data_IF_744665544111
#
_entry.id   IF_744665544111
#
_cell.length_a   1.000
_cell.length_b   1.000
_cell.length_c   1.000
_cell.angle_alpha   90.00
_cell.angle_beta   90.00
_cell.angle_gamma   90.00
#
_symmetry.space_group_name_H-M   'P 1'
#
loop_
_entity.id
_entity.type
_entity.pdbx_description
1 polymer ?
#
# COMPACT_ATOMS: atom_id res chain seq x y z
N UNK A 1 9.52 -20.96 -15.26
CA UNK A 1 9.07 -21.77 -13.95
C UNK A 1 7.89 -22.84 -14.37
N UNK A 2 6.91 -22.25 -14.98
CA UNK A 2 5.65 -23.40 -15.37
C UNK A 2 6.04 -24.52 -16.24
N UNK A 3 6.90 -24.44 -17.04
CA UNK A 3 7.69 -24.96 -18.24
C UNK A 3 8.97 -25.84 -17.94
N UNK A 4 9.36 -25.71 -16.43
CA UNK A 4 10.53 -26.17 -15.75
C UNK A 4 10.07 -27.55 -15.25
N UNK A 5 10.60 -28.87 -16.11
CA UNK A 5 10.56 -30.39 -15.88
C UNK A 5 10.37 -30.68 -13.73
N UNK A 6 11.18 -30.17 -13.45
CA UNK A 6 11.39 -30.30 -11.87
C UNK A 6 10.32 -28.93 -11.11
N UNK A 7 10.44 -27.69 -11.33
CA UNK A 7 9.71 -27.21 -10.44
C UNK A 7 8.39 -26.61 -11.22
N UNK A 8 7.86 -27.40 -12.38
CA UNK A 8 6.20 -27.10 -12.81
C UNK A 8 5.48 -27.52 -12.34
N UNK A 9 5.89 -29.02 -12.22
CA UNK A 9 4.25 -29.90 -11.34
C UNK A 9 4.31 -29.32 -9.90
N UNK A 10 5.33 -28.79 -9.21
CA UNK A 10 4.97 -28.11 -7.54
C UNK A 10 3.97 -26.64 -7.82
N UNK A 11 4.14 -26.33 -9.06
CA UNK A 11 3.48 -25.32 -8.57
C UNK A 11 2.12 -24.89 -9.73
N UNK A 12 1.07 -24.75 -7.98
CA UNK A 12 -0.34 -24.69 -8.44
C UNK A 12 -0.95 -23.34 -9.04
N UNK A 13 -0.90 -22.28 -8.25
CA UNK A 13 -0.89 -21.03 -8.71
C UNK A 13 -0.51 -19.87 -8.54
N UNK A 14 -0.44 -18.68 -9.04
CA UNK A 14 0.06 -17.17 -8.55
C UNK A 14 -0.60 -16.26 -8.25
N UNK A 15 -0.45 -15.66 -7.12
CA UNK A 15 -1.15 -14.41 -6.31
C UNK A 15 -0.42 -13.02 -6.08
N UNK A 16 -0.81 -11.86 -6.78
CA UNK A 16 -0.49 -11.19 -6.63
C UNK A 16 -0.26 -10.65 -4.74
N UNK A 17 0.66 -9.70 -4.59
CA UNK A 17 1.24 -9.59 -3.17
C UNK A 17 1.17 -7.82 -2.87
N UNK A 18 0.82 -7.55 -1.47
CA UNK A 18 1.46 -6.12 -1.32
C UNK A 18 1.17 -4.40 -1.81
N UNK A 19 1.63 -4.31 -2.00
CA UNK A 19 1.32 -2.81 -2.82
C UNK A 19 0.66 -2.53 -4.08
N UNK A 20 0.75 -3.73 -4.67
CA UNK A 20 0.21 -3.95 -5.89
C UNK A 20 -1.12 -4.37 -5.91
N UNK A 21 -1.91 -5.14 -5.56
CA UNK A 21 -2.99 -5.28 -5.65
C UNK A 21 -3.63 -4.36 -4.33
N UNK A 22 -3.37 -3.84 -3.03
CA UNK A 22 -3.66 -2.75 -2.67
C UNK A 22 -3.23 -1.53 -3.20
N UNK A 23 -3.22 -1.38 -4.25
CA UNK A 23 -3.01 0.10 -5.32
C UNK A 23 -2.48 0.96 -4.18
N UNK A 24 -1.05 0.53 -3.19
CA UNK A 24 -0.32 1.47 -2.51
C UNK A 24 1.24 1.86 -3.22
N UNK A 25 1.14 1.70 -4.62
CA UNK A 25 2.96 1.49 -5.03
C UNK A 25 2.75 3.29 -5.19
N UNK A 26 4.10 3.60 -4.77
CA UNK A 26 4.78 4.94 -5.07
C UNK A 26 5.31 5.47 -6.32
N UNK A 27 6.07 5.36 -7.55
CA UNK A 27 7.17 6.17 -7.70
C UNK A 27 8.63 5.98 -6.84
N UNK A 28 9.46 4.69 -7.31
CA UNK A 28 10.21 5.21 -6.52
C UNK A 28 11.25 6.38 -6.56
N UNK A 29 12.22 6.43 -5.24
CA UNK A 29 13.06 7.87 -5.61
C UNK A 29 14.17 7.69 -6.79
N UNK A 30 14.59 8.54 -7.39
CA UNK A 30 15.54 9.03 -8.49
C UNK A 30 16.55 7.59 -8.33
N UNK A 31 16.66 6.49 -9.29
CA UNK A 31 17.55 5.09 -9.51
C UNK A 31 17.30 4.48 -8.81
N UNK A 32 15.85 3.82 -8.07
CA UNK A 32 15.67 2.76 -7.28
C UNK A 32 14.43 2.34 -7.92
N UNK A 33 14.49 0.86 -7.59
CA UNK A 33 13.68 -0.23 -8.68
C UNK A 33 11.88 -0.18 -8.46
N UNK A 34 11.29 -0.25 -8.84
CA UNK A 34 9.70 -0.60 -8.53
C UNK A 34 10.25 -2.09 -7.83
N UNK A 35 9.16 -2.08 -6.81
CA UNK A 35 9.09 -3.46 -5.83
C UNK A 35 7.68 -3.74 -6.40
N UNK A 36 8.03 -5.16 -6.50
CA UNK A 36 6.65 -6.32 -7.13
C UNK A 36 6.62 -7.43 -6.25
N UNK A 37 5.96 -7.31 -5.76
CA UNK A 37 5.87 -8.82 -4.82
C UNK A 37 4.68 -9.61 -5.38
N UNK A 38 4.51 -10.77 -5.68
CA UNK A 38 3.81 -11.92 -6.13
C UNK A 38 4.39 -13.90 -5.01
N UNK A 39 3.33 -14.16 -4.92
CA UNK A 39 3.33 -15.07 -3.81
C UNK A 39 3.20 -16.92 -5.23
N UNK A 40 3.60 -17.59 -5.03
CA UNK A 40 3.77 -18.73 -5.74
C UNK A 40 3.73 -19.93 -5.48
N UNK A 41 2.42 -20.68 -4.97
CA UNK A 41 1.98 -21.81 -4.37
C UNK A 41 2.39 -22.67 -5.02
N UNK A 42 2.87 -24.07 -4.06
CA UNK A 42 3.61 -24.64 -4.43
C UNK A 42 3.07 -26.23 -3.76
N UNK A 43 2.94 -27.35 -3.88
CA UNK A 43 2.92 -28.46 -3.40
C UNK A 43 3.56 -28.90 -2.41
N UNK A 44 2.93 -29.28 -1.04
CA UNK A 44 3.47 -29.29 0.32
C UNK A 44 4.34 -30.58 0.12
N UNK A 45 5.54 -31.20 0.26
CA UNK A 45 6.89 -31.85 0.18
C UNK A 45 7.12 -32.34 1.33
N UNK A 46 6.66 -33.79 2.06
CA UNK A 46 7.02 -34.38 2.74
C UNK A 46 9.14 -34.47 3.29
N UNK A 47 9.48 -34.78 1.53
CA UNK A 47 10.59 -35.12 1.87
C UNK A 47 11.64 -33.43 1.87
N UNK A 48 10.92 -32.41 2.24
CA UNK A 48 11.57 -30.89 2.59
C UNK A 48 10.75 -30.80 3.90
N UNK A 49 10.33 -32.03 4.33
CA UNK A 49 9.97 -31.37 5.90
C UNK A 49 11.08 -31.06 6.91
N UNK A 50 12.09 -31.14 6.99
CA UNK A 50 13.58 -30.80 7.56
C UNK A 50 14.04 -29.70 6.97
N UNK A 51 13.87 -29.52 5.83
CA UNK A 51 14.90 -28.54 5.28
C UNK A 51 13.74 -27.59 4.55
N UNK A 52 12.87 -26.39 4.60
CA UNK A 52 12.09 -25.68 4.25
C UNK A 52 12.92 -24.57 3.40
N UNK A 53 14.14 -24.70 3.49
CA UNK A 53 14.87 -23.74 2.01
C UNK A 53 14.70 -24.41 0.77
N UNK A 54 14.29 -25.83 0.94
CA UNK A 54 14.31 -25.88 -0.52
C UNK A 54 13.35 -25.40 -1.27
N UNK A 55 12.06 -24.89 -0.80
CA UNK A 55 10.93 -24.20 -1.54
C UNK A 55 11.37 -23.43 -2.61
N UNK A 56 12.20 -22.32 -1.49
CA UNK A 56 12.94 -20.85 -1.92
C UNK A 56 13.92 -21.71 -3.14
N UNK A 57 14.74 -22.59 -2.63
CA UNK A 57 15.95 -23.16 -3.38
C UNK A 57 15.41 -23.54 -5.12
N UNK A 58 14.30 -24.39 -4.91
CA UNK A 58 14.04 -24.75 -6.34
C UNK A 58 13.79 -23.55 -6.83
N UNK A 59 12.96 -22.40 -6.72
CA UNK A 59 12.35 -21.26 -7.71
C UNK A 59 13.76 -20.17 -8.08
N UNK A 60 15.25 -20.27 -7.13
CA UNK A 60 16.01 -19.55 -7.38
C UNK A 60 16.74 -20.81 -8.16
N UNK A 61 16.50 -21.99 -8.54
CA UNK A 61 17.40 -22.88 -9.10
C UNK A 61 16.94 -22.33 -10.85
N UNK A 62 15.22 -22.31 -11.20
CA UNK A 62 14.87 -22.09 -12.14
C UNK A 62 15.73 -20.65 -12.86
N UNK A 63 15.85 -19.56 -11.82
CA UNK A 63 15.94 -18.60 -11.90
C UNK A 63 17.86 -18.29 -12.34
N UNK A 64 18.30 -18.64 -11.70
CA UNK A 64 19.98 -19.56 -11.85
C UNK A 64 20.56 -19.84 -13.35
N UNK A 65 19.04 -21.06 -13.69
CA UNK A 65 19.50 -21.69 -15.20
C UNK A 65 18.86 -21.43 -16.09
N UNK A 66 18.21 -20.64 -16.46
CA UNK A 66 17.21 -20.30 -17.67
C UNK A 66 17.34 -18.67 -18.01
N UNK A 67 17.49 -18.28 -18.97
CA UNK A 67 17.74 -17.29 -19.83
C UNK A 67 16.36 -16.96 -20.29
N UNK A 68 15.97 -15.51 -19.82
CA UNK A 68 16.79 -14.54 -19.67
C UNK A 68 17.58 -14.44 -18.23
N UNK A 69 16.66 -14.84 -17.05
CA UNK A 69 16.73 -14.54 -15.44
C UNK A 69 17.84 -14.74 -15.03
N UNK A 70 19.05 -15.88 -15.77
CA UNK A 70 20.20 -15.97 -15.30
C UNK A 70 21.07 -14.79 -15.42
N UNK A 71 21.03 -14.44 -16.42
CA UNK A 71 21.75 -13.31 -16.73
C UNK A 71 21.57 -11.36 -16.06
N UNK A 72 20.31 -11.68 -15.41
CA UNK A 72 19.72 -11.00 -14.61
C UNK A 72 20.22 -10.84 -13.46
N UNK A 73 20.50 -9.78 -12.23
CA UNK A 73 20.82 -10.00 -10.94
C UNK A 73 19.85 -10.47 -10.20
N UNK A 74 19.87 -11.79 -9.45
CA UNK A 74 18.97 -12.58 -8.69
C UNK A 74 19.58 -13.21 -7.39
N UNK A 75 18.71 -13.83 -6.56
CA UNK A 75 19.45 -14.05 -4.87
C UNK A 75 18.14 -14.19 -4.58
N UNK A 76 18.43 -14.44 -3.21
CA UNK A 76 17.42 -14.96 -2.16
C UNK A 76 17.42 -14.46 -1.00
N UNK A 77 16.35 -14.44 -0.23
CA UNK A 77 16.41 -13.77 1.10
C UNK A 77 15.70 -14.44 2.01
N UNK A 78 15.14 -13.47 3.23
CA UNK A 78 14.45 -14.77 4.19
C UNK A 78 13.11 -15.34 3.90
N UNK A 79 12.37 -14.90 3.09
CA UNK A 79 11.29 -15.04 3.04
C UNK A 79 10.46 -15.20 1.27
N UNK A 80 11.77 -15.27 0.41
CA UNK A 80 11.34 -14.27 -1.16
C UNK A 80 13.04 -14.70 -1.92
N UNK A 81 12.57 -14.96 -2.85
CA UNK A 81 13.56 -15.07 -4.43
C UNK A 81 13.74 -14.00 -4.84
N UNK A 82 14.77 -13.06 -5.26
CA UNK A 82 14.38 -11.74 -5.59
C UNK A 82 15.12 -11.98 -7.16
N UNK A 83 14.71 -11.25 -8.41
CA UNK A 83 15.17 -10.72 -9.88
C UNK A 83 14.83 -9.49 -9.74
N UNK A 84 16.28 -8.88 -10.49
CA UNK A 84 16.29 -6.99 -10.97
C UNK A 84 15.68 -7.57 -12.04
N UNK A 85 14.89 -6.56 -12.51
CA UNK A 85 14.16 -7.03 -14.05
C UNK A 85 14.50 -6.05 -14.70
N UNK A 86 14.37 -6.05 -16.41
CA UNK A 86 14.35 -4.60 -17.27
C UNK A 86 15.60 -3.34 -16.65
N UNK A 87 16.56 -4.22 -17.15
CA UNK A 87 17.76 -3.07 -16.39
C UNK A 87 18.04 -2.32 -15.47
N UNK A 88 17.82 -3.52 -14.16
CA UNK A 88 17.15 -3.05 -12.75
C UNK A 88 16.58 -1.57 -12.23
N UNK A 89 15.45 -1.31 -13.35
CA UNK A 89 13.96 -0.72 -13.17
C UNK A 89 13.34 -1.72 -12.13
N UNK A 90 13.13 -2.95 -11.88
CA UNK A 90 11.85 -3.35 -11.74
C UNK A 90 12.90 -4.18 -10.88
N UNK A 91 12.33 -4.65 -9.38
CA UNK A 91 12.68 -5.57 -8.43
C UNK A 91 11.50 -6.13 -8.02
N UNK A 92 11.34 -7.52 -8.23
CA UNK A 92 10.54 -8.42 -7.97
C UNK A 92 10.95 -9.46 -7.05
N UNK A 93 10.02 -9.29 -6.12
CA UNK A 93 10.06 -10.84 -4.76
C UNK A 93 9.07 -11.99 -5.47
N UNK A 94 9.90 -13.19 -5.09
CA UNK A 94 8.48 -14.05 -5.57
C UNK A 94 8.72 -15.09 -4.20
N UNK A 95 7.95 -15.04 -3.29
CA UNK A 95 7.64 -16.07 -2.05
C UNK A 95 6.88 -17.18 -2.30
N UNK A 96 7.69 -18.43 -2.08
CA UNK A 96 6.93 -19.43 -2.42
C UNK A 96 5.96 -19.62 -1.02
N UNK A 97 4.69 -20.35 -1.06
CA UNK A 97 3.91 -20.80 -0.32
C UNK A 97 3.21 -22.06 -0.15
N UNK A 98 2.63 -22.64 0.55
CA UNK A 98 1.81 -23.83 0.76
C UNK A 98 0.57 -23.60 1.34
N UNK A 99 -0.77 -24.01 0.80
CA UNK A 99 -2.15 -23.88 1.43
C UNK A 99 -2.09 -25.96 2.02
N UNK A 100 -2.35 -25.68 3.48
CA UNK A 100 -2.10 -27.18 4.23
C UNK A 100 -3.97 -27.98 3.90
N UNK A 101 -4.45 -28.92 4.71
CA UNK A 101 -5.41 -29.28 4.58
C UNK A 101 -6.81 -28.65 4.45
N UNK A 102 -6.40 -27.36 6.13
CA UNK A 102 -7.55 -26.69 6.44
C UNK A 102 -7.75 -25.26 5.98
N UNK A 103 -6.49 -25.44 4.82
CA UNK A 103 -7.08 -23.86 3.50
C UNK A 103 -6.22 -23.25 4.50
N UNK A 104 -5.55 -23.19 5.62
CA UNK A 104 -4.40 -22.24 5.43
C UNK A 104 -2.91 -22.26 5.01
N UNK A 105 -2.93 -20.95 4.93
CA UNK A 105 -1.46 -20.59 3.81
C UNK A 105 -0.14 -20.01 4.87
N UNK A 106 0.91 -20.90 4.47
CA UNK A 106 1.87 -20.33 5.06
C UNK A 106 3.44 -20.37 3.84
N UNK A 107 3.76 -19.71 4.52
CA UNK A 107 5.43 -18.70 3.74
C UNK A 107 6.47 -19.74 4.51
N UNK A 108 7.36 -19.38 3.97
CA UNK A 108 8.85 -19.93 4.90
C UNK A 108 9.71 -19.18 5.13
N UNK A 109 10.10 -19.01 6.39
CA UNK A 109 11.40 -18.00 6.80
C UNK A 109 12.11 -18.96 6.99
N UNK A 110 13.14 -18.41 5.70
CA UNK A 110 14.20 -19.61 5.24
C UNK A 110 15.32 -19.37 6.29
N UNK A 111 16.00 -18.45 7.30
CA UNK A 111 16.83 -18.11 7.87
C UNK A 111 16.68 -19.18 9.33
N UNK A 112 15.51 -19.21 9.80
CA UNK A 112 15.25 -20.23 10.89
C UNK A 112 14.51 -21.98 10.59
N UNK A 113 14.41 -21.72 9.25
CA UNK A 113 14.08 -23.05 8.52
C UNK A 113 12.49 -23.22 9.34
N UNK A 114 11.89 -22.34 9.09
CA UNK A 114 10.61 -22.10 9.80
C UNK A 114 9.10 -22.17 8.91
N UNK A 115 7.84 -22.37 9.18
CA UNK A 115 6.38 -22.34 8.77
C UNK A 115 6.21 -20.69 9.50
N UNK A 116 6.01 -19.47 8.69
CA UNK A 116 4.94 -18.63 8.95
C UNK A 116 3.69 -18.27 8.56
N UNK A 117 2.45 -18.99 9.16
CA UNK A 117 1.38 -18.19 8.94
C UNK A 117 0.99 -17.34 8.47
N UNK A 118 0.31 -17.00 7.32
CA UNK A 118 -0.13 -15.69 6.26
C UNK A 118 -1.72 -15.57 5.75
N UNK A 119 -1.95 -14.65 5.26
CA UNK A 119 -3.39 -14.44 4.85
C UNK A 119 -2.98 -13.12 4.23
N UNK A 120 -2.53 -12.95 2.96
CA UNK A 120 -2.24 -11.90 2.07
C UNK A 120 -3.23 -11.17 1.48
N UNK A 121 -4.54 -12.45 0.76
CA UNK A 121 -6.24 -12.18 0.55
C UNK A 121 -6.44 -11.51 1.61
N UNK A 122 -6.70 -12.06 2.79
CA UNK A 122 -7.56 -11.54 3.94
C UNK A 122 -6.70 -9.44 4.43
N UNK A 123 -5.84 -9.54 4.01
CA UNK A 123 -4.94 -8.12 4.80
C UNK A 123 -5.42 -7.31 3.40
N UNK A 124 -5.23 -7.88 1.92
CA UNK A 124 -5.82 -6.93 0.73
C UNK A 124 -7.07 -6.81 1.36
N UNK A 125 -7.98 -7.45 1.42
CA UNK A 125 -9.53 -7.58 1.48
C UNK A 125 -9.81 -6.62 2.97
N UNK A 126 -9.01 -6.64 4.10
CA UNK A 126 -9.05 -5.78 5.33
C UNK A 126 -8.63 -4.21 4.70
N UNK A 127 -7.72 -4.08 3.74
CA UNK A 127 -7.62 -2.84 3.70
C UNK A 127 -8.16 -1.88 2.59
N UNK A 128 -8.96 -3.09 1.98
CA UNK A 128 -10.44 -2.77 0.56
C UNK A 128 -11.30 -2.13 1.73
N UNK A 129 -11.66 -2.86 2.69
CA UNK A 129 -12.81 -2.10 3.79
C UNK A 129 -12.66 -0.91 4.30
N UNK A 130 -11.21 -0.68 5.09
CA UNK A 130 -10.74 0.17 5.48
C UNK A 130 -11.01 1.70 4.71
N UNK A 131 -10.70 1.33 3.05
CA UNK A 131 -10.80 2.16 2.21
C UNK A 131 -11.75 2.75 2.00
N UNK A 132 -13.20 1.84 1.29
CA UNK A 132 -14.14 1.72 1.05
C UNK A 132 -15.01 2.86 2.84
N UNK A 133 -14.39 2.76 3.99
CA UNK A 133 -15.05 3.50 5.06
C UNK A 133 -14.77 4.87 4.40
N UNK A 134 -13.11 5.13 4.16
CA UNK A 134 -12.70 6.58 3.69
C UNK A 134 -12.98 7.10 2.40
N UNK A 135 -13.55 6.31 1.77
CA UNK A 135 -13.89 6.91 0.20
C UNK A 135 -12.96 6.72 -0.77
N UNK A 136 -12.04 5.63 -0.75
CA UNK A 136 -10.78 5.74 -1.42
C UNK A 136 -9.85 6.21 -1.03
N UNK A 137 -9.73 7.22 0.11
CA UNK A 137 -8.67 8.19 0.03
C UNK A 137 -7.86 8.04 1.14
N UNK A 138 -7.48 6.38 2.13
CA UNK A 138 -7.12 6.00 2.49
C UNK A 138 -5.70 5.35 1.79
N UNK A 139 -5.97 4.51 0.74
CA UNK A 139 -4.83 4.49 -0.41
C UNK A 139 -3.48 5.63 -0.62
N UNK A 140 -4.97 6.78 -0.93
CA UNK A 140 -4.36 7.85 -1.66
C UNK A 140 -3.19 8.49 0.05
N UNK A 141 -3.70 8.34 0.85
CA UNK A 141 -3.33 8.82 2.47
C UNK A 141 -2.09 7.80 2.70
N UNK A 142 -1.88 6.91 2.12
CA UNK A 142 -0.68 5.76 2.27
C UNK A 142 0.28 5.86 1.63
N UNK A 143 -0.26 6.06 0.04
CA UNK A 143 1.16 7.04 -0.84
C UNK A 143 1.38 7.87 -0.14
N UNK A 144 0.98 8.78 0.37
CA UNK A 144 1.35 10.32 1.09
C UNK A 144 2.83 9.54 1.49
N UNK A 145 2.06 9.13 2.85
CA UNK A 145 3.02 8.34 3.78
C UNK A 145 3.99 7.74 3.39
N UNK A 146 3.78 7.50 2.54
CA UNK A 146 5.09 6.16 1.84
C UNK A 146 5.82 7.37 1.08
N UNK A 147 5.53 8.33 0.32
CA UNK A 147 6.09 9.49 -0.03
C UNK A 147 6.89 10.62 1.36
N UNK A 148 6.33 10.33 2.00
CA UNK A 148 7.12 11.26 3.22
C UNK A 148 8.33 10.50 3.80
N UNK A 149 8.07 9.18 3.70
CA UNK A 149 8.82 8.53 4.31
C UNK A 149 10.04 8.27 3.41
N UNK A 150 10.22 7.98 2.02
CA UNK A 150 10.98 7.82 0.87
C UNK A 150 11.69 8.66 0.75
N UNK A 151 10.81 9.58 -0.67
CA UNK A 151 11.31 11.29 -1.04
C UNK A 151 11.89 12.10 -0.17
N UNK A 152 11.08 12.23 1.05
CA UNK A 152 11.91 12.89 2.15
C UNK A 152 12.63 12.56 3.30
N UNK A 153 12.79 10.91 3.34
CA UNK A 153 13.78 10.45 3.98
C UNK A 153 13.08 10.70 5.69
N UNK A 154 11.84 10.69 5.62
CA UNK A 154 11.78 10.49 7.29
C UNK A 154 10.86 9.65 7.61
N UNK A 155 11.25 8.92 9.14
CA UNK A 155 10.82 7.85 9.52
C UNK A 155 11.06 6.39 8.76
N UNK A 156 12.19 6.23 8.27
CA UNK A 156 13.40 5.57 7.98
C UNK A 156 13.33 4.31 8.94
N UNK A 157 13.53 2.68 7.79
CA UNK A 157 13.54 1.77 8.93
C UNK A 157 11.81 1.44 9.13
N UNK A 158 10.71 2.46 9.16
CA UNK A 158 9.56 1.58 9.27
C UNK A 158 8.72 0.85 7.40
N UNK A 159 8.90 -0.34 8.29
CA UNK A 159 7.97 -0.60 7.10
C UNK A 159 6.54 -0.94 6.68
N UNK A 160 6.33 -0.58 5.20
CA UNK A 160 4.85 -0.47 5.03
C UNK A 160 3.95 -1.58 5.26
N UNK A 161 4.32 -2.51 5.65
CA UNK A 161 2.95 -3.02 6.33
C UNK A 161 2.27 -2.26 7.94
N UNK A 162 3.63 -2.40 8.52
CA UNK A 162 3.11 -1.82 9.86
C UNK A 162 2.57 -0.28 9.42
N UNK A 163 2.87 0.81 8.38
CA UNK A 163 2.30 1.84 8.09
C UNK A 163 1.05 1.23 7.63
N UNK A 164 1.15 0.63 6.93
CA UNK A 164 -0.39 0.50 5.85
C UNK A 164 -1.55 0.32 7.16
N UNK A 165 -0.62 -0.61 7.71
CA UNK A 165 -1.86 -1.11 9.40
C UNK A 165 -1.84 -0.35 10.12
N UNK A 166 -1.52 0.41 10.68
CA UNK A 166 -1.57 1.55 11.67
C UNK A 166 -2.18 2.72 11.01
N UNK A 167 -2.40 2.84 9.73
CA UNK A 167 -2.90 4.02 9.37
C UNK A 167 -4.35 3.51 8.91
N UNK A 168 -4.25 1.96 7.98
CA UNK A 168 -6.03 2.07 8.13
C UNK A 168 -6.19 1.73 9.70
N UNK A 169 -6.13 1.30 10.61
CA UNK A 169 -6.89 1.11 12.27
C UNK A 169 -7.31 2.34 12.84
N UNK A 170 -6.83 3.71 11.78
CA UNK A 170 -7.41 4.91 11.95
C UNK A 170 -8.41 5.63 11.31
N UNK A 171 -9.14 4.14 10.33
CA UNK A 171 -9.85 4.55 9.70
C UNK A 171 -11.27 3.51 10.27
N UNK A 172 -12.25 4.32 11.10
CA UNK A 172 -13.41 3.64 11.92
C UNK A 172 -14.44 4.55 11.17
N UNK A 173 -15.70 3.86 11.16
CA UNK A 173 -17.09 4.11 10.76
C UNK A 173 -17.60 5.25 11.64
N UNK A 174 -17.55 5.15 12.82
CA UNK A 174 -18.35 5.30 13.93
C UNK A 174 -17.94 7.34 13.93
N UNK A 175 -16.33 7.46 12.90
CA UNK A 175 -16.47 8.47 13.07
C UNK A 175 -16.89 9.82 11.72
N UNK A 176 -17.79 9.37 11.15
CA UNK A 176 -18.86 9.17 10.02
C UNK A 176 -19.96 10.12 11.11
N UNK A 177 -20.28 9.44 11.97
CA UNK A 177 -21.79 9.62 12.97
C UNK A 177 -21.81 11.12 13.26
N UNK A 178 -20.76 12.16 13.91
CA UNK A 178 -20.06 12.87 14.31
C UNK A 178 -19.95 13.91 13.35
N UNK A 179 -19.26 13.69 12.69
CA UNK A 179 -18.85 14.08 11.07
C UNK A 179 -18.60 13.24 9.90
N UNK A 180 -20.12 13.62 9.13
CA UNK A 180 -20.36 12.93 8.20
C UNK A 180 -19.19 13.07 6.75
N UNK A 181 -18.62 14.33 6.96
CA UNK A 181 -17.16 14.73 5.93
C UNK A 181 -16.22 14.11 6.15
N UNK A 182 -15.89 13.63 7.68
CA UNK A 182 -14.50 13.32 8.18
C UNK A 182 -13.70 12.70 7.59
N UNK A 183 -14.01 12.20 6.09
CA UNK A 183 -13.02 11.39 5.27
C UNK A 183 -13.95 11.86 3.64
N UNK A 184 -14.50 13.60 3.68
CA UNK A 184 -15.17 13.64 2.51
C UNK A 184 -14.18 14.09 1.23
N UNK A 185 -13.31 14.24 1.53
CA UNK A 185 -12.13 14.49 0.59
C UNK A 185 -10.87 13.88 1.16
N UNK A 186 -9.77 14.14 0.42
CA UNK A 186 -8.16 13.54 0.21
C UNK A 186 -7.55 14.47 1.42
N UNK A 187 -7.30 16.06 1.40
CA UNK A 187 -6.98 16.72 2.22
C UNK A 187 -7.40 16.09 3.84
N UNK A 188 -8.63 16.40 3.87
CA UNK A 188 -9.66 16.05 5.42
C UNK A 188 -9.16 14.87 5.61
N UNK A 189 -9.20 13.72 5.07
CA UNK A 189 -8.89 12.20 5.45
C UNK A 189 -7.22 12.44 5.97
N UNK A 190 -6.25 13.07 5.04
CA UNK A 190 -5.14 13.33 5.45
C UNK A 190 -4.96 13.85 6.90
N UNK A 191 -5.61 15.17 6.96
CA UNK A 191 -5.81 15.66 8.56
C UNK A 191 -6.16 14.76 9.13
N UNK A 192 -7.55 13.57 9.50
CA UNK A 192 -7.76 13.51 10.23
C UNK A 192 -7.00 12.03 10.45
N UNK A 193 -6.65 11.18 9.56
CA UNK A 193 -6.12 9.91 9.79
C UNK A 193 -4.48 10.04 10.78
N UNK A 194 -3.98 11.01 9.87
CA UNK A 194 -3.00 11.72 10.74
C UNK A 194 -2.68 11.90 12.11
N UNK A 195 -3.91 12.93 12.61
CA UNK A 195 -4.26 13.13 13.81
C UNK A 195 -4.42 12.05 14.90
N UNK A 196 -5.56 11.13 14.04
CA UNK A 196 -5.85 9.95 14.82
C UNK A 196 -4.46 9.36 15.04
N UNK A 197 -3.85 8.65 13.98
CA UNK A 197 -2.70 8.10 14.48
C UNK A 197 -1.78 8.67 15.40
N UNK A 198 -1.39 10.07 15.48
CA UNK A 198 -0.23 10.84 16.21
C UNK A 198 -1.12 10.83 17.78
N UNK A 199 -2.54 10.71 17.87
CA UNK A 199 -2.60 10.56 19.10
C UNK A 199 -2.64 9.46 19.83
N UNK A 200 -3.13 8.24 19.01
CA UNK A 200 -2.14 7.32 19.00
C UNK A 200 -1.31 6.49 19.62
N UNK A 201 -0.31 7.11 18.83
CA UNK A 201 1.21 7.22 19.16
C UNK A 201 1.48 7.78 20.41
N UNK A 202 1.36 9.03 20.29
CA UNK A 202 1.37 9.90 21.43
C UNK A 202 1.43 8.55 23.28
N UNK A 203 0.11 8.06 23.31
CA UNK A 203 -0.19 7.31 24.15
C UNK A 203 0.53 6.02 24.27
N UNK A 204 1.58 5.68 23.32
CA UNK A 204 2.40 4.75 23.77
C UNK A 204 3.82 5.06 23.93
N UNK A 205 3.93 4.70 25.37
CA UNK A 205 4.88 4.90 25.63
C UNK A 205 6.26 3.52 25.95
N UNK A 206 5.86 2.77 24.65
CA UNK A 206 7.04 1.53 24.78
C UNK A 206 6.30 1.29 23.34
N UNK A 207 7.12 0.37 22.22
CA UNK A 207 6.75 -0.35 20.94
C UNK A 207 5.27 -0.93 21.10
N UNK A 208 4.50 -0.55 20.20
CA UNK A 208 3.54 -1.37 20.42
C UNK A 208 3.56 -2.68 19.51
N UNK A 209 2.61 -3.74 19.95
CA UNK A 209 2.39 -5.00 19.19
C UNK A 209 1.36 -4.56 18.25
N UNK A 210 1.75 -4.78 16.58
CA UNK A 210 1.14 -4.60 15.45
C UNK A 210 0.46 -5.78 15.17
N UNK A 211 -0.75 -6.03 15.43
CA UNK A 211 -1.54 -7.42 15.56
C UNK A 211 -1.42 -7.42 13.89
N UNK A 212 -1.57 -8.46 12.85
CA UNK A 212 -1.74 -9.00 11.73
C UNK A 212 -3.33 -8.78 11.37
N UNK A 213 -3.83 -7.85 10.86
CA UNK A 213 -5.63 -7.18 10.88
C UNK A 213 -6.29 -8.88 9.88
N UNK A 214 -5.24 -9.51 9.20
CA UNK A 214 -6.36 -10.47 7.94
C UNK A 214 -6.32 -11.86 9.23
N UNK A 215 -6.84 -11.63 9.95
CA UNK A 215 -7.08 -12.79 10.89
C UNK A 215 -5.90 -13.92 10.92
N UNK A 216 -5.00 -14.16 10.86
CA UNK A 216 -4.12 -15.00 11.44
C UNK A 216 -3.63 -15.41 12.41
N UNK A 217 -3.87 -14.29 13.33
CA UNK A 217 -3.44 -14.01 14.54
C UNK A 217 -1.90 -14.19 15.42
N UNK A 218 -0.89 -13.78 13.79
CA UNK A 218 0.10 -13.05 14.11
C UNK A 218 0.37 -11.49 14.15
N UNK A 219 1.26 -11.12 14.42
CA UNK A 219 1.62 -10.17 14.62
C UNK A 219 2.73 -9.18 13.92
N UNK A 220 3.23 -8.17 12.79
CA UNK A 220 4.31 -7.56 12.80
C UNK A 220 5.16 -6.81 13.39
N UNK A 221 4.81 -7.34 14.99
CA UNK A 221 5.69 -6.64 15.83
C UNK A 221 7.80 -7.23 15.28
N UNK A 222 7.77 -8.05 15.03
CA UNK A 222 8.99 -8.76 14.85
C UNK A 222 9.76 -7.73 13.99
N UNK A 223 9.07 -7.18 12.95
CA UNK A 223 9.59 -5.98 11.46
C UNK A 223 9.74 -4.95 12.16
N UNK A 224 9.72 -4.37 13.57
CA UNK A 224 10.32 -3.04 13.83
C UNK A 224 10.82 -3.61 15.32
N UNK A 225 12.11 -2.27 15.27
CA UNK A 225 12.70 -1.86 16.25
C UNK A 225 12.45 -0.77 17.40
N UNK A 226 12.36 -0.83 18.10
CA UNK A 226 12.50 0.07 18.98
C UNK A 226 12.64 1.47 18.77
N UNK A 227 13.89 1.52 18.24
CA UNK A 227 14.36 2.93 17.90
C UNK A 227 13.95 3.33 16.72
N UNK A 228 13.75 2.33 15.84
CA UNK A 228 12.57 3.34 14.47
C UNK A 228 11.11 3.23 14.61
N UNK A 229 11.01 2.26 16.20
CA UNK A 229 9.29 2.99 16.46
C UNK A 229 9.48 4.25 17.50
N UNK A 230 10.23 4.55 18.42
CA UNK A 230 10.62 6.22 18.59
C UNK A 230 10.77 7.38 17.36
N UNK A 231 11.89 6.97 16.42
CA UNK A 231 11.55 7.82 15.48
C UNK A 231 10.58 8.11 14.79
N UNK A 232 9.90 7.02 14.31
CA UNK A 232 7.99 7.17 13.91
C UNK A 232 7.72 7.86 14.47
N UNK A 233 7.20 7.86 15.91
CA UNK A 233 6.74 8.09 17.09
C UNK A 233 6.73 9.92 16.65
N UNK A 234 7.94 10.54 16.92
CA UNK A 234 8.31 11.42 16.79
C UNK A 234 8.19 12.72 15.40
N UNK A 235 8.26 11.50 14.52
CA UNK A 235 7.97 11.88 12.71
C UNK A 235 6.62 12.02 12.44
N UNK A 236 5.74 11.54 13.26
CA UNK A 236 4.51 11.56 12.76
C UNK A 236 3.68 12.66 13.84
N UNK A 237 4.32 12.72 14.81
CA UNK A 237 3.73 14.06 15.68
C UNK A 237 3.96 15.47 14.67
N UNK A 238 5.70 15.66 14.32
CA UNK A 238 5.85 16.87 13.50
C UNK A 238 4.82 16.74 12.21
N UNK A 239 4.76 15.60 11.67
CA UNK A 239 3.87 15.83 10.02
C UNK A 239 2.37 16.28 10.81
N UNK A 240 1.64 15.55 11.47
CA UNK A 240 0.29 15.86 11.87
C UNK A 240 0.50 17.35 12.30
N UNK A 241 1.29 17.44 13.15
CA UNK A 241 1.32 19.40 13.10
C UNK A 241 1.58 20.35 11.89
N UNK A 242 2.53 19.82 11.09
CA UNK A 242 2.23 20.75 9.80
C UNK A 242 1.07 20.38 8.75
N UNK A 243 0.95 19.13 9.09
CA UNK A 243 -0.61 18.74 8.00
C UNK A 243 -1.99 19.48 8.49
N UNK A 244 -1.88 19.69 9.69
CA UNK A 244 -2.77 20.74 10.24
C UNK A 244 -2.72 22.14 10.09
N UNK A 245 -1.28 22.69 10.33
CA UNK A 245 -0.93 23.97 10.09
C UNK A 245 -1.18 24.63 8.37
N UNK A 246 -0.70 23.38 7.69
CA UNK A 246 -0.76 23.70 6.21
C UNK A 246 -2.64 23.78 5.78
N UNK A 247 -3.72 23.16 6.13
CA UNK A 247 -4.53 22.60 5.99
C UNK A 247 -5.61 23.69 6.80
N UNK A 248 -5.16 24.13 7.78
CA UNK A 248 -5.73 25.78 8.89
C UNK A 248 -6.16 26.46 8.36
N UNK A 249 -4.69 26.93 7.32
CA UNK A 249 -4.11 28.11 6.89
C UNK A 249 -5.07 29.18 5.99
N UNK A 250 -5.92 30.40 6.36
CA UNK A 250 -6.55 30.96 5.65
C UNK A 250 -6.13 31.62 4.65
N UNK A 251 -4.87 32.20 4.11
CA UNK A 251 -4.30 32.51 2.81
C UNK A 251 -3.63 31.19 2.01
N UNK A 252 -4.32 31.12 0.63
CA UNK A 252 -4.20 30.48 0.14
C UNK A 252 -2.72 30.06 -0.70
N UNK A 253 -1.83 31.03 -0.72
CA UNK A 253 -0.93 31.14 -1.13
C UNK A 253 0.59 30.59 0.16
N UNK A 254 -0.27 30.90 1.36
CA UNK A 254 0.66 30.68 2.50
C UNK A 254 0.51 29.04 3.14
N UNK A 255 -0.78 28.58 2.55
CA UNK A 255 -1.38 27.55 2.76
C UNK A 255 -0.31 26.27 2.01
N UNK A 256 -0.18 26.71 0.14
CA UNK A 256 0.80 26.30 -0.78
C UNK A 256 1.90 26.62 -0.42
N UNK A 257 2.38 27.07 0.57
CA UNK A 257 3.56 27.04 1.15
C UNK A 257 4.26 26.07 1.69
N UNK A 258 2.96 25.76 2.92
CA UNK A 258 3.24 25.14 3.91
C UNK A 258 3.14 23.40 3.64
N UNK A 259 2.28 23.36 2.28
CA UNK A 259 2.35 22.15 1.38
C UNK A 259 3.50 21.63 0.78
N UNK A 260 4.57 22.78 0.26
CA UNK A 260 5.50 22.81 -0.60
C UNK A 260 6.64 22.18 0.47
N UNK A 261 6.56 22.86 1.75
CA UNK A 261 7.16 22.19 2.91
C UNK A 261 7.29 20.73 2.96
N UNK A 262 6.83 20.48 2.88
CA UNK A 262 5.97 18.68 2.98
C UNK A 262 6.20 18.01 2.09
N UNK A 263 6.09 18.47 0.83
CA UNK A 263 5.75 17.65 -0.16
C UNK A 263 6.76 17.63 -1.47
N UNK A 264 7.54 19.05 -0.78
CA UNK A 264 8.56 20.03 -1.72
C UNK A 264 8.01 20.78 -2.98
N UNK A 265 8.88 21.24 -3.90
CA UNK A 265 7.93 22.51 -4.60
C UNK A 265 7.33 21.96 -6.05
N UNK A 266 7.37 20.49 -5.93
CA UNK A 266 6.57 19.80 -7.53
C UNK A 266 4.83 19.94 -6.80
N UNK A 267 4.39 20.21 -5.49
CA UNK A 267 3.36 20.30 -5.14
C UNK A 267 2.83 21.85 -5.80
N UNK A 268 2.23 22.12 -6.84
CA UNK A 268 1.55 23.23 -7.30
C UNK A 268 0.48 23.69 -6.92
N UNK A 269 -0.34 25.19 -7.30
CA UNK A 269 -1.18 25.28 -7.18
C UNK A 269 -2.18 24.91 -7.61
N UNK A 270 -3.46 24.56 -7.42
CA UNK A 270 -4.59 24.06 -8.49
C UNK A 270 -5.20 24.57 -9.64
N UNK A 271 -4.49 24.07 -11.15
CA UNK A 271 -5.12 25.26 -12.71
C UNK A 271 -6.11 25.12 -12.24
N UNK A 272 -6.66 26.80 -12.04
CA UNK A 272 -7.53 27.73 -12.50
C UNK A 272 -8.27 26.98 -13.70
N UNK A 273 -9.30 26.48 -13.09
CA UNK A 273 -10.69 26.02 -13.95
C UNK A 273 -11.00 27.82 -14.90
N UNK A 274 -10.50 27.48 -16.14
CA UNK A 274 -11.11 28.13 -17.23
C UNK A 274 -12.95 28.09 -17.42
N UNK A 275 -13.58 28.19 -16.38
CA UNK A 275 -14.83 28.06 -16.74
C UNK A 275 -15.45 29.40 -18.19
N UNK A 276 -14.68 28.72 -19.02
CA UNK A 276 -15.91 29.64 -20.69
C UNK A 276 -16.52 29.06 -20.03
N UNK A 277 -17.89 29.85 -19.32
CA UNK A 277 -19.39 30.20 -19.63
C UNK A 277 -19.64 30.87 -20.88
N UNK A 278 -20.03 29.50 -21.87
CA UNK A 278 -20.41 29.93 -23.28
C UNK A 278 -21.78 29.80 -22.77
N UNK A 279 -22.79 30.74 -21.97
CA UNK A 279 -23.76 31.32 -21.90
C UNK A 279 -24.07 32.57 -21.55
N UNK A 280 -23.15 33.64 -22.11
CA UNK A 280 -23.64 35.21 -22.63
C UNK A 280 -24.41 35.26 -23.74
N UNK A 281 -25.78 35.49 -23.31
CA UNK A 281 -26.95 35.50 -24.60
C UNK A 281 -28.35 35.14 -24.46
N UNK A 282 -28.59 36.73 -24.38
CA UNK A 282 -30.17 37.00 -24.37
C UNK A 282 -31.19 36.32 -24.10
N UNK A 283 -31.00 37.15 -22.56
CA UNK A 283 -32.85 36.97 -21.63
C UNK A 283 -33.07 38.44 -22.29
N UNK A 284 -34.62 38.16 -22.71
CA UNK A 284 -35.29 39.11 -22.90
C UNK A 284 -36.71 38.31 -23.30
N UNK A 285 -37.92 37.90 -22.36
CA UNK A 285 -39.18 37.28 -22.61
C UNK A 285 -39.60 36.21 -22.81
N UNK A 286 -39.82 35.30 -21.86
CA UNK A 286 -41.30 34.88 -22.20
C UNK A 286 -41.56 33.68 -23.13
N UNK A 287 -42.60 32.68 -21.69
CA UNK A 287 -43.39 32.04 -22.72
C UNK A 287 -43.46 30.67 -22.91
N UNK A 288 -43.16 29.73 -22.03
CA UNK A 288 -44.50 28.09 -22.26
C UNK A 288 -44.61 27.44 -23.22
N UNK A 289 -43.51 25.92 -22.60
CA UNK A 289 -44.17 24.57 -23.62
C UNK A 289 -43.59 23.83 -22.68
N UNK A 290 -44.68 22.80 -22.53
CA UNK A 290 -44.08 21.45 -21.65
C UNK A 290 -43.67 20.57 -22.80
N UNK A 291 -42.76 19.25 -22.53
CA UNK A 291 -42.18 18.39 -23.15
C UNK A 291 -41.73 17.62 -22.21
N UNK A 292 -42.08 16.60 -21.93
CA UNK A 292 -41.34 14.93 -21.08
C UNK A 292 -40.53 14.36 -22.00
N UNK A 293 -38.81 14.82 -22.22
CA UNK A 293 -38.83 13.33 -22.71
C UNK A 293 -37.45 12.66 -21.40
N UNK A 294 -38.01 11.41 -21.83
CA UNK A 294 -36.59 10.11 -21.07
C UNK A 294 -35.75 9.97 -21.51
N UNK A 295 -34.57 9.57 -20.97
CA UNK A 295 -33.07 8.33 -21.10
C UNK A 295 -32.31 8.77 -21.86
N UNK A 296 -31.01 8.56 -21.61
CA UNK A 296 -30.27 7.01 -21.70
C UNK A 296 -28.77 7.27 -20.89
N UNK A 297 -28.38 6.39 -19.88
CA UNK A 297 -27.16 5.54 -19.92
C UNK A 297 -26.63 4.76 -21.04
N UNK A 298 -25.26 5.46 -21.32
CA UNK A 298 -24.97 4.37 -22.43
C UNK A 298 -23.65 4.13 -21.44
N UNK A 299 -22.91 2.91 -21.27
CA UNK A 299 -21.76 2.58 -20.93
C UNK A 299 -20.92 2.08 -22.37
N UNK A 300 -19.36 1.88 -22.20
CA UNK A 300 -18.77 0.64 -23.04
C UNK A 300 -17.32 0.42 -22.18
N UNK A 301 -17.36 -0.66 -21.18
CA UNK A 301 -16.15 -1.28 -21.22
C UNK A 301 -15.58 -1.77 -22.60
N UNK A 302 -13.76 -1.39 -22.36
CA UNK A 302 -13.06 -1.97 -23.20
C UNK A 302 -11.77 -2.20 -22.58
#
# INVERSE_FOLDING_TARGET
MKEDEDLGPLLKKKIPQGSWPQKTIINPQNGKAFDGDFMVQMVEKSEWADNLKEYGDAVYNVLHKKSPYKDMPHGRKCRCVYVQYAENVMHVDIVPFVVRSDGTQWIINRDDNEWERTDTEGFTDWMKRKDEIANGHLREVVRIMKFLRDHKNSFTGTKSVLLTTMLGERVEEWRKFGDPAYYGDLPTALLHIISDLDVWLQEQTTKPEIIDPSGTGTSFGHRWKEETFFYFRDRIQSHAAEIKSAYKEPDPDKSLKKWQNLFGSGFKEPEKSTSSGKYTGTGAAGAASMGATTINHSGRAG
#
